data_IF_471991856541
#
_entry.id   IF_471991856541
#
_cell.length_a   1.000
_cell.length_b   1.000
_cell.length_c   1.000
_cell.angle_alpha   90.00
_cell.angle_beta   90.00
_cell.angle_gamma   90.00
#
_symmetry.space_group_name_H-M   'P 1'
#
loop_
_entity.id
_entity.type
_entity.pdbx_description
1 polymer ?
#
# COMPACT_ATOMS: atom_id res chain seq x y z
N UNK A 1 -5.13 8.96 1.86
CA UNK A 1 -4.01 8.38 2.15
C UNK A 1 -3.86 8.43 4.14
N UNK A 2 -3.86 7.43 4.60
CA UNK A 2 -3.80 7.93 6.25
C UNK A 2 -1.83 6.81 6.13
N UNK A 3 -0.98 7.63 6.80
CA UNK A 3 -0.38 7.33 7.34
C UNK A 3 -0.13 7.04 8.92
N UNK A 4 0.33 5.61 8.98
CA UNK A 4 -0.14 5.00 10.27
C UNK A 4 1.57 4.37 10.83
N UNK A 5 1.43 5.33 12.43
CA UNK A 5 2.56 5.01 13.08
C UNK A 5 2.31 3.78 13.54
N UNK A 6 3.07 2.83 13.12
CA UNK A 6 3.36 1.43 14.06
C UNK A 6 3.33 1.29 14.86
N UNK A 7 2.66 0.45 16.38
CA UNK A 7 2.52 0.60 17.13
C UNK A 7 3.63 -0.14 17.89
N UNK A 8 4.53 -0.28 18.94
CA UNK A 8 5.66 -0.64 19.39
C UNK A 8 5.12 -1.57 20.47
N UNK A 9 4.69 -2.28 20.63
CA UNK A 9 4.27 -3.79 21.48
C UNK A 9 5.24 -4.06 22.83
N UNK A 10 6.43 -4.16 22.32
CA UNK A 10 7.55 -4.48 22.78
C UNK A 10 8.78 -4.26 22.94
N UNK A 11 10.11 -4.23 23.63
CA UNK A 11 11.39 -3.40 22.73
C UNK A 11 12.14 -3.92 23.53
N UNK A 12 13.05 -4.97 24.15
CA UNK A 12 14.39 -5.32 24.61
C UNK A 12 15.70 -5.84 23.83
N UNK A 13 16.37 -6.16 24.77
CA UNK A 13 17.94 -6.51 23.78
C UNK A 13 17.75 -7.59 22.87
N UNK A 14 16.56 -8.53 23.04
CA UNK A 14 16.17 -9.48 22.14
C UNK A 14 15.49 -8.91 20.72
N UNK A 15 15.40 -7.89 21.01
CA UNK A 15 13.95 -7.23 19.53
C UNK A 15 12.91 -6.87 20.64
N UNK A 16 12.13 -6.45 19.38
CA UNK A 16 11.06 -5.79 19.15
C UNK A 16 9.99 -6.75 18.52
N UNK A 17 8.98 -6.26 18.84
CA UNK A 17 7.28 -6.23 18.58
C UNK A 17 6.35 -5.70 18.55
N UNK A 18 5.58 -5.34 17.10
CA UNK A 18 5.32 -4.55 16.85
C UNK A 18 4.07 -5.11 15.75
N UNK A 19 2.94 -4.45 16.57
CA UNK A 19 1.38 -4.79 15.63
C UNK A 19 1.05 -4.13 14.11
N UNK A 20 0.98 -4.45 13.37
CA UNK A 20 0.90 -4.09 12.51
C UNK A 20 -0.95 -3.44 11.92
N UNK A 21 -1.87 -4.49 12.02
CA UNK A 21 -3.00 -4.49 12.43
C UNK A 21 -3.78 -5.38 13.12
N UNK A 22 -5.12 -4.76 13.84
CA UNK A 22 -5.81 -5.62 14.72
C UNK A 22 -6.93 -5.61 14.47
N UNK A 23 -7.37 -6.79 14.89
CA UNK A 23 -9.30 -6.68 14.74
C UNK A 23 -9.62 -5.99 13.51
N UNK A 24 -9.25 -6.62 12.46
CA UNK A 24 -9.50 -6.49 11.42
C UNK A 24 -9.72 -8.01 10.20
N UNK A 25 -10.83 -7.70 9.38
CA UNK A 25 -11.01 -8.93 9.02
C UNK A 25 -10.24 -9.10 7.56
N UNK A 26 -9.38 -9.47 7.58
CA UNK A 26 -8.05 -9.77 6.38
C UNK A 26 -8.41 -10.74 5.64
N UNK A 27 -8.75 -10.33 4.67
CA UNK A 27 -9.05 -11.89 3.45
C UNK A 27 -7.43 -12.29 2.33
N UNK A 28 -6.65 -11.46 2.61
CA UNK A 28 -5.23 -11.21 1.64
C UNK A 28 -4.04 -10.91 2.43
N UNK A 29 -3.21 -11.68 2.44
CA UNK A 29 -1.84 -11.26 3.13
C UNK A 29 -0.81 -10.87 1.62
N UNK A 30 -0.41 -10.28 0.75
CA UNK A 30 0.75 -10.00 -0.13
C UNK A 30 1.44 -9.62 -0.04
N UNK A 31 2.53 -9.88 -1.01
CA UNK A 31 3.97 -9.47 -0.83
C UNK A 31 4.37 -8.91 -2.84
N UNK A 32 4.73 -7.33 -2.59
CA UNK A 32 4.22 -6.85 -4.14
C UNK A 32 5.74 -6.45 -4.00
N UNK A 33 6.64 -6.80 -5.12
CA UNK A 33 8.04 -6.44 -5.50
C UNK A 33 7.94 -5.00 -6.22
N UNK A 34 9.42 -4.24 -6.12
CA UNK A 34 8.98 -3.24 -7.32
C UNK A 34 10.35 -2.71 -7.44
N UNK A 35 10.85 -2.97 -8.69
CA UNK A 35 12.54 -3.01 -9.09
C UNK A 35 12.18 -0.88 -9.28
N UNK A 36 13.46 -0.55 -9.20
CA UNK A 36 13.82 0.77 -9.25
C UNK A 36 13.05 0.89 -10.40
N UNK A 37 12.15 2.38 -10.55
CA UNK A 37 11.25 2.33 -11.53
C UNK A 37 9.99 2.34 -11.90
N UNK A 38 9.88 0.76 -11.52
CA UNK A 38 7.89 0.36 -11.79
C UNK A 38 7.50 1.22 -11.18
N UNK A 39 6.15 0.84 -11.75
CA UNK A 39 5.16 1.69 -11.51
C UNK A 39 3.85 0.55 -10.78
N UNK A 40 3.20 0.83 -9.74
CA UNK A 40 2.43 -0.63 -9.82
C UNK A 40 1.24 0.21 -9.84
N UNK A 41 -0.07 0.04 -9.58
CA UNK A 41 -1.22 0.34 -9.40
C UNK A 41 -2.39 1.15 -10.60
N UNK A 42 -2.00 2.68 -10.42
CA UNK A 42 -3.01 3.70 -11.09
C UNK A 42 -4.30 3.21 -10.95
N UNK A 43 -4.86 2.84 -10.43
CA UNK A 43 -6.55 2.26 -10.17
C UNK A 43 -7.04 2.56 -8.70
N UNK A 44 -7.96 2.18 -8.66
CA UNK A 44 -8.80 1.98 -7.05
C UNK A 44 -9.29 1.09 -6.99
N UNK A 45 -9.89 0.31 -5.95
CA UNK A 45 -11.12 0.13 -5.44
C UNK A 45 -12.36 0.66 -4.90
N UNK A 46 -13.18 -0.20 -4.72
CA UNK A 46 -14.53 0.49 -4.29
C UNK A 46 -14.99 -0.54 -2.89
N UNK A 47 -14.31 -1.50 -2.89
CA UNK A 47 -15.02 -2.26 -1.72
C UNK A 47 -13.61 -2.58 -0.90
N UNK A 48 -12.77 -2.00 -1.40
CA UNK A 48 -11.28 -2.66 -0.31
C UNK A 48 -10.42 -1.79 0.10
N UNK A 49 -9.55 -2.04 1.19
CA UNK A 49 -8.56 -0.97 1.94
C UNK A 49 -7.62 -2.02 2.15
N UNK A 50 -6.66 -1.72 1.69
CA UNK A 50 -5.12 -2.11 1.71
C UNK A 50 -3.92 -1.25 3.01
N UNK A 51 -3.28 -2.16 3.80
CA UNK A 51 -2.34 -1.93 4.50
C UNK A 51 -1.21 -1.97 3.93
N UNK A 52 -0.23 -1.21 3.58
CA UNK A 52 1.02 -1.16 2.87
C UNK A 52 1.78 -0.84 3.76
N UNK A 53 2.78 -1.91 4.41
CA UNK A 53 3.95 -2.09 5.13
C UNK A 53 5.59 -2.04 4.46
N UNK A 54 5.98 -0.92 4.41
CA UNK A 54 7.54 -1.26 3.54
C UNK A 54 8.65 -2.42 4.74
N UNK A 55 9.08 -3.77 3.85
CA UNK A 55 9.65 -4.20 4.32
C UNK A 55 11.10 -3.67 4.00
N UNK A 56 10.76 -3.13 2.60
CA UNK A 56 12.65 -2.96 2.24
C UNK A 56 12.51 -2.12 0.86
N UNK A 57 13.86 -1.33 0.77
CA UNK A 57 13.96 -0.44 -0.01
C UNK A 57 13.07 1.22 0.19
N UNK A 58 12.78 1.75 -1.34
CA UNK A 58 12.24 3.27 -0.63
C UNK A 58 11.33 3.03 -1.93
N UNK A 59 10.26 3.62 -1.91
CA UNK A 59 9.29 3.94 -2.97
C UNK A 59 8.24 5.36 -2.31
N UNK A 60 7.59 5.86 -3.68
CA UNK A 60 6.38 6.40 -3.30
C UNK A 60 5.30 6.11 -4.13
N UNK A 61 4.50 6.34 -2.62
CA UNK A 61 2.55 6.26 -2.95
C UNK A 61 2.33 7.50 -3.31
N UNK A 62 1.45 7.45 -4.41
CA UNK A 62 0.88 8.49 -4.89
C UNK A 62 -0.84 7.87 -4.76
N UNK A 63 -1.80 9.10 -4.16
CA UNK A 63 -2.81 8.79 -3.60
C UNK A 63 -3.97 10.27 -4.47
N UNK A 64 -4.78 10.06 -4.84
CA UNK A 64 -6.16 10.44 -5.01
C UNK A 64 -7.55 10.38 -4.67
N UNK A 65 -8.39 10.80 -3.21
CA UNK A 65 -9.49 10.84 -3.12
C UNK A 65 -10.40 11.95 -3.93
N UNK A 66 -11.38 10.88 -4.92
CA UNK A 66 -12.27 12.32 -5.39
C UNK A 66 -12.74 13.16 -4.60
N UNK A 67 -12.72 14.20 -5.29
CA UNK A 67 -12.61 16.08 -5.21
C UNK A 67 -11.94 16.63 -4.02
N UNK A 68 -10.60 15.61 -3.93
CA UNK A 68 -9.71 15.83 -3.03
C UNK A 68 -8.41 16.18 -4.27
N UNK A 69 -7.10 16.94 -3.92
CA UNK A 69 -6.05 17.17 -4.49
C UNK A 69 -5.35 15.78 -4.74
N UNK A 70 -4.37 15.52 -5.61
CA UNK A 70 -3.33 14.43 -5.30
C UNK A 70 -1.83 14.82 -4.35
N UNK A 71 -1.97 13.65 -3.33
CA UNK A 71 -1.06 13.32 -2.21
C UNK A 71 0.13 12.52 -2.71
N UNK A 72 1.41 12.64 -2.52
CA UNK A 72 2.68 12.08 -2.32
C UNK A 72 3.31 11.57 -0.98
N UNK A 73 3.77 10.47 -0.66
CA UNK A 73 4.60 10.18 0.59
C UNK A 73 5.40 9.28 -0.23
N UNK A 74 6.83 9.73 0.35
CA UNK A 74 8.16 8.68 -0.03
C UNK A 74 7.58 8.07 1.22
N UNK A 75 8.18 6.41 1.08
CA UNK A 75 8.18 5.27 1.93
C UNK A 75 9.24 4.84 2.23
N UNK A 76 9.61 4.25 2.88
CA UNK A 76 10.94 3.45 3.37
C UNK A 76 10.64 2.22 4.28
N UNK A 77 11.53 2.04 4.68
CA UNK A 77 11.72 0.29 5.76
C UNK A 77 10.78 0.74 6.96
N UNK A 78 9.98 -0.03 7.11
CA UNK A 78 9.04 0.49 8.97
C UNK A 78 7.71 1.33 8.34
N UNK A 79 8.12 1.89 7.25
CA UNK A 79 6.52 2.74 7.33
C UNK A 79 5.27 2.10 6.90
N UNK A 80 4.26 2.60 7.01
CA UNK A 80 2.68 2.20 7.12
C UNK A 80 2.16 2.93 6.79
N UNK A 81 1.34 2.92 5.70
CA UNK A 81 0.19 3.56 5.24
C UNK A 81 -0.75 2.78 5.00
N UNK A 82 -2.38 2.97 4.78
CA UNK A 82 -3.22 2.20 4.75
C UNK A 82 -4.26 3.48 3.09
N UNK A 83 -4.84 2.85 2.64
CA UNK A 83 -5.53 3.09 1.36
C UNK A 83 -7.11 2.81 1.28
N UNK A 84 -8.13 3.39 0.96
CA UNK A 84 -9.44 3.09 1.55
C UNK A 84 -9.80 3.01 0.31
N UNK A 85 -11.18 2.43 0.01
CA UNK A 85 -12.12 2.32 -1.22
C UNK A 85 -11.81 3.57 -1.24
N UNK A 86 -12.24 4.28 -2.83
CA UNK A 86 -12.64 4.88 -4.05
C UNK A 86 -11.71 5.70 -4.27
N UNK A 87 -10.35 5.42 -3.01
CA UNK A 87 -8.64 6.16 -3.00
C UNK A 87 -8.26 5.45 -4.33
N UNK A 88 -7.96 6.69 -5.66
CA UNK A 88 -6.88 5.74 -6.17
C UNK A 88 -5.56 5.86 -5.17
N UNK A 89 -4.73 5.41 -6.16
CA UNK A 89 -3.36 4.95 -5.81
C UNK A 89 -2.41 4.07 -7.16
N UNK A 90 -0.68 4.80 -6.84
CA UNK A 90 -0.27 4.28 -7.85
C UNK A 90 1.06 4.01 -7.09
N UNK A 91 1.67 3.21 -7.27
CA UNK A 91 3.60 2.78 -6.19
C UNK A 91 4.66 3.09 -7.25
N UNK A 92 5.60 3.64 -6.84
CA UNK A 92 6.49 3.85 -7.87
C UNK A 92 8.13 3.51 -7.11
N UNK A 93 8.48 2.84 -7.50
CA UNK A 93 9.67 1.62 -7.13
C UNK A 93 10.79 2.80 -7.14
N UNK A 94 11.40 3.85 -5.91
CA UNK A 94 12.66 4.94 -6.34
C UNK A 94 13.79 4.00 -6.46
N UNK A 95 13.69 2.52 -5.40
CA UNK A 95 14.95 1.50 -5.08
C UNK A 95 14.27 0.38 -5.41
N UNK A 96 14.91 -0.79 -5.73
CA UNK A 96 14.25 -1.62 -5.00
C UNK A 96 13.77 -2.31 -4.29
N UNK A 97 12.02 -2.60 -4.00
CA UNK A 97 11.51 -3.09 -2.94
C UNK A 97 10.70 -3.90 -2.60
N UNK A 98 10.22 -4.07 -1.33
CA UNK A 98 9.55 -5.01 -1.18
C UNK A 98 8.60 -4.40 -0.51
N UNK A 99 6.95 -4.77 -0.47
CA UNK A 99 5.87 -4.24 0.34
C UNK A 99 4.85 -5.39 0.73
N UNK A 100 4.85 -5.48 1.86
CA UNK A 100 3.83 -6.18 2.67
C UNK A 100 2.84 -5.35 2.58
N UNK A 101 1.69 -6.26 1.99
CA UNK A 101 0.40 -5.58 1.22
C UNK A 101 -0.75 -6.33 2.28
N UNK A 102 -1.48 -6.04 3.28
CA UNK A 102 -2.75 -6.68 3.87
C UNK A 102 -4.12 -6.23 3.85
N UNK A 103 -4.98 -6.80 2.95
CA UNK A 103 -6.17 -6.73 2.31
C UNK A 103 -7.04 -7.03 3.20
N UNK A 104 -8.42 -6.22 3.14
CA UNK A 104 -9.52 -6.26 3.54
C UNK A 104 -10.53 -6.15 2.10
N UNK A 105 -11.30 -6.80 1.93
CA UNK A 105 -12.07 -7.13 0.83
C UNK A 105 -11.75 -8.34 -0.31
N UNK A 106 -12.39 -8.39 -1.75
CA UNK A 106 -11.89 -9.23 -2.82
C UNK A 106 -11.00 -9.19 -3.43
N UNK A 107 -10.23 -9.99 -2.32
CA UNK A 107 -8.21 -10.32 -3.38
C UNK A 107 -7.94 -11.33 -3.19
N UNK A 108 -8.84 -12.59 -3.02
CA UNK A 108 -8.30 -13.88 -3.37
C UNK A 108 -8.40 -14.53 -4.37
N UNK A 109 -7.24 -15.51 -4.93
CA UNK A 109 -7.44 -16.22 -6.23
C UNK A 109 -8.43 -15.64 -7.45
N UNK A 110 -9.40 -15.98 -7.79
CA UNK A 110 -9.93 -15.44 -8.97
C UNK A 110 -10.87 -14.19 -8.72
N UNK A 111 -10.96 -13.93 -7.54
CA UNK A 111 -11.13 -12.32 -7.39
C UNK A 111 -10.36 -11.33 -7.53
N UNK A 112 -8.89 -11.86 -7.39
CA UNK A 112 -7.39 -10.84 -7.48
C UNK A 112 -8.38 -9.58 -8.56
N UNK A 113 -9.16 -9.66 -9.54
CA UNK A 113 -9.30 -7.82 -10.06
C UNK A 113 -10.95 -7.95 -10.47
N UNK A 114 -11.32 -8.62 -9.14
CA UNK A 114 -13.03 -8.18 -9.60
C UNK A 114 -13.35 -6.51 -8.53
N UNK A 115 -12.44 -6.20 -8.19
CA UNK A 115 -12.86 -5.02 -7.52
C UNK A 115 -11.55 -3.93 -7.98
N UNK A 116 -11.00 -4.10 -9.10
CA UNK A 116 -10.17 -3.61 -9.20
C UNK A 116 -10.27 -2.52 -10.90
N UNK A 117 -10.12 -1.46 -10.73
CA UNK A 117 -10.85 -0.22 -11.81
C UNK A 117 -9.42 0.70 -12.25
N UNK A 118 -9.05 0.71 -13.70
CA UNK A 118 -8.26 1.04 -14.25
C UNK A 118 -8.07 2.31 -14.31
N UNK A 119 -7.31 3.44 -14.08
CA UNK A 119 -7.69 4.84 -14.26
C UNK A 119 -7.43 4.95 -15.66
N UNK A 120 -8.13 6.29 -16.37
CA UNK A 120 -8.20 6.78 -17.56
C UNK A 120 -6.39 7.10 -17.65
N UNK A 121 -6.23 8.37 -16.83
CA UNK A 121 -5.39 9.07 -16.71
C UNK A 121 -4.19 8.57 -15.62
N UNK A 122 -2.87 8.50 -15.76
CA UNK A 122 -2.64 7.30 -14.56
C UNK A 122 -1.67 8.65 -13.53
N UNK A 123 -2.06 8.23 -12.24
CA UNK A 123 -1.29 9.22 -10.97
C UNK A 123 0.08 9.42 -11.49
N UNK A 124 1.07 7.87 -11.83
CA UNK A 124 2.47 8.21 -11.70
C UNK A 124 2.54 7.46 -13.06
N UNK A 125 3.43 8.04 -13.85
CA UNK A 125 4.11 7.95 -15.34
C UNK A 125 5.76 7.98 -15.12
N UNK A 126 5.92 6.57 -16.44
CA UNK A 126 7.62 6.86 -16.21
C UNK A 126 8.00 7.78 -16.83
N UNK A 127 9.34 8.38 -16.30
CA UNK A 127 10.04 9.94 -16.60
C UNK A 127 10.61 9.63 -18.09
#
# INVERSE_FOLDING_TARGET
MEIIKVKMVHSDNRGYIKDLVENENINAVTIITLTKGAIRGNHYHKETFQWNYIMSGKMKLVTCLPGKGTQEVIMEKGDFAVTEPHEQHALVGLENSEVLVLTKGPRGGAEYESDTYRLEIPLAQPN
#
